data_IF_937082518545
#
_entry.id   IF_937082518545
#
_cell.length_a   1.000
_cell.length_b   1.000
_cell.length_c   1.000
_cell.angle_alpha   90.00
_cell.angle_beta   90.00
_cell.angle_gamma   90.00
#
_symmetry.space_group_name_H-M   'P 1'
#
loop_
_entity.id
_entity.type
_entity.pdbx_description
1 polymer ?
#
# COMPACT_ATOMS: atom_id res chain seq x y z
N UNK A 1 3.32 1.01 -8.05
CA UNK A 1 3.62 1.68 -6.52
C UNK A 1 4.34 2.87 -6.37
N UNK A 2 5.89 2.73 -6.81
CA UNK A 2 6.66 4.38 -6.62
C UNK A 2 6.25 5.47 -6.91
N UNK A 3 5.03 5.53 -8.35
CA UNK A 3 4.17 6.74 -8.25
C UNK A 3 3.14 7.57 -7.06
N UNK A 4 2.53 6.44 -6.50
CA UNK A 4 1.89 6.91 -5.15
C UNK A 4 2.64 6.70 -4.17
N UNK A 5 3.95 5.67 -3.73
CA UNK A 5 4.87 6.65 -2.90
C UNK A 5 5.36 8.11 -2.75
N UNK A 6 5.97 8.19 -3.69
CA UNK A 6 6.18 9.51 -3.97
C UNK A 6 5.08 10.61 -3.80
N UNK A 7 4.02 10.44 -4.51
CA UNK A 7 3.17 11.42 -3.89
C UNK A 7 2.45 11.47 -2.45
N UNK A 8 2.75 10.50 -1.93
CA UNK A 8 2.53 10.79 -0.35
C UNK A 8 4.20 11.50 0.44
N UNK A 9 4.95 11.28 -0.03
CA UNK A 9 6.22 11.87 0.41
C UNK A 9 6.09 13.18 -0.12
N UNK A 10 5.67 13.98 -1.60
CA UNK A 10 5.58 15.55 -1.64
C UNK A 10 4.38 16.04 -1.16
N UNK A 11 3.39 15.22 -0.38
CA UNK A 11 2.33 15.52 0.56
C UNK A 11 2.93 15.99 1.84
N UNK A 12 3.71 15.27 2.29
CA UNK A 12 4.36 15.56 3.49
C UNK A 12 5.79 16.88 3.52
N UNK A 13 6.47 16.49 2.41
CA UNK A 13 7.09 17.84 1.90
C UNK A 13 6.74 19.25 1.79
N UNK A 14 5.55 19.09 1.40
CA UNK A 14 4.66 20.15 1.47
C UNK A 14 4.18 20.47 3.02
N UNK A 15 4.02 19.68 3.75
CA UNK A 15 4.20 19.82 5.02
C UNK A 15 4.81 20.13 5.73
N UNK A 16 5.99 20.75 5.42
CA UNK A 16 7.43 21.11 6.17
C UNK A 16 8.16 19.76 6.56
N UNK A 17 8.38 18.31 5.97
CA UNK A 17 8.78 17.32 6.71
C UNK A 17 10.02 17.08 5.73
N UNK A 18 11.26 16.81 5.93
CA UNK A 18 12.68 16.78 5.17
C UNK A 18 12.63 15.48 4.66
N UNK A 19 11.72 15.08 3.55
CA UNK A 19 11.94 13.81 3.09
C UNK A 19 12.86 14.40 1.46
N UNK A 20 13.36 15.34 1.26
CA UNK A 20 13.71 15.34 -0.09
C UNK A 20 14.78 14.53 -0.99
N UNK A 21 15.52 13.84 0.27
CA UNK A 21 16.63 12.86 -0.12
C UNK A 21 16.06 11.73 -0.07
N UNK A 22 15.28 11.36 0.29
CA UNK A 22 14.40 10.03 0.07
C UNK A 22 13.64 9.97 -1.30
N UNK A 23 12.79 11.59 -1.82
CA UNK A 23 11.75 11.54 -2.26
C UNK A 23 12.93 11.34 -3.99
N UNK A 24 14.24 11.99 -4.33
CA UNK A 24 15.33 11.85 -5.08
C UNK A 24 15.96 10.59 -5.59
N UNK A 25 16.31 10.10 -4.25
CA UNK A 25 16.22 8.55 -4.17
C UNK A 25 15.36 7.84 -5.23
N UNK A 26 14.29 7.95 -4.32
CA UNK A 26 12.84 7.30 -5.25
C UNK A 26 12.92 7.38 -6.68
N UNK A 27 12.89 8.69 -7.14
CA UNK A 27 12.82 8.88 -8.26
C UNK A 27 13.89 8.35 -9.29
N UNK A 28 15.21 8.04 -8.93
CA UNK A 28 16.18 7.88 -9.48
C UNK A 28 16.21 6.27 -9.98
N UNK A 29 15.40 5.48 -8.43
CA UNK A 29 15.48 3.83 -8.25
C UNK A 29 14.38 3.97 -9.33
N UNK A 30 12.98 4.75 -9.80
CA UNK A 30 11.86 4.11 -10.25
C UNK A 30 12.64 4.58 -11.89
N UNK A 31 13.36 5.53 -12.53
CA UNK A 31 13.71 5.22 -13.60
C UNK A 31 14.53 3.77 -13.92
N UNK A 32 15.26 3.12 -13.30
CA UNK A 32 15.81 1.78 -13.47
C UNK A 32 14.78 0.36 -13.86
N UNK A 33 13.30 0.70 -13.00
CA UNK A 33 12.38 0.28 -13.84
C UNK A 33 12.23 -0.18 -15.26
N UNK A 34 12.09 0.41 -15.77
CA UNK A 34 12.21 0.76 -17.65
C UNK A 34 13.49 -0.26 -18.03
N UNK A 35 14.74 -0.14 -17.12
CA UNK A 35 15.65 -1.21 -17.78
C UNK A 35 16.01 -2.62 -17.26
N UNK A 36 14.68 -3.13 -16.58
CA UNK A 36 15.19 -4.51 -15.84
C UNK A 36 14.25 -5.64 -16.81
N UNK A 37 15.10 -6.52 -16.77
CA UNK A 37 14.89 -7.49 -18.63
C UNK A 37 14.20 -8.81 -17.20
N UNK A 38 13.93 -9.05 -15.95
CA UNK A 38 13.31 -9.93 -15.26
C UNK A 38 12.63 -9.40 -13.62
N UNK A 39 11.83 -10.59 -13.47
CA UNK A 39 11.25 -10.38 -12.62
C UNK A 39 12.14 -10.37 -11.28
N UNK A 40 13.03 -11.04 -11.17
CA UNK A 40 13.76 -10.47 -9.62
C UNK A 40 14.35 -9.09 -9.64
N UNK A 41 14.92 -8.84 -10.69
CA UNK A 41 15.49 -7.38 -11.03
C UNK A 41 14.22 -6.40 -10.47
N UNK A 42 13.34 -6.51 -11.30
CA UNK A 42 12.31 -5.37 -10.96
C UNK A 42 11.71 -5.48 -9.68
N UNK A 43 11.65 -6.68 -8.61
CA UNK A 43 11.15 -7.43 -7.19
C UNK A 43 12.42 -6.42 -6.48
N UNK A 44 13.92 -6.38 -7.22
CA UNK A 44 15.00 -5.71 -6.19
C UNK A 44 15.05 -4.51 -6.43
N UNK A 45 14.05 -3.62 -7.25
CA UNK A 45 14.12 -2.08 -7.74
C UNK A 45 12.75 -1.97 -6.68
N UNK A 46 11.91 -2.35 -6.61
CA UNK A 46 10.56 -2.15 -5.73
C UNK A 46 10.84 -2.31 -4.45
N UNK A 47 12.25 -3.58 -3.88
CA UNK A 47 12.57 -3.84 -2.48
C UNK A 47 13.42 -2.22 -2.35
N UNK A 48 14.05 -1.80 -2.72
CA UNK A 48 14.56 -0.68 -2.80
C UNK A 48 13.89 0.82 -2.45
N UNK A 49 12.77 0.59 -3.23
CA UNK A 49 11.96 2.16 -3.21
C UNK A 49 11.35 1.69 -1.81
N UNK A 50 11.00 0.59 -1.72
CA UNK A 50 10.19 0.09 0.05
C UNK A 50 11.27 0.61 0.96
N UNK A 51 12.05 0.14 1.08
CA UNK A 51 13.12 0.39 2.28
C UNK A 51 13.66 1.89 2.28
N UNK A 52 13.41 2.79 1.21
CA UNK A 52 14.41 3.93 1.33
C UNK A 52 12.31 4.65 1.59
N UNK A 53 11.76 4.29 0.87
CA UNK A 53 10.13 4.91 2.00
C UNK A 53 9.59 4.92 3.04
N UNK A 54 9.96 3.84 3.95
CA UNK A 54 9.60 3.39 5.28
C UNK A 54 10.66 3.95 6.31
N UNK A 55 11.75 4.65 5.35
CA UNK A 55 12.96 5.64 6.77
C UNK A 55 12.56 6.44 6.86
N UNK A 56 11.18 7.18 5.78
CA UNK A 56 10.32 8.50 5.90
C UNK A 56 9.75 8.53 6.96
N UNK A 57 9.49 7.33 7.67
CA UNK A 57 8.21 7.06 8.46
C UNK A 57 8.55 7.94 9.84
N UNK A 58 9.54 7.18 10.09
CA UNK A 58 10.27 8.23 11.35
C UNK A 58 10.54 10.04 11.28
N UNK A 59 10.03 10.34 9.48
CA UNK A 59 10.32 11.46 9.48
C UNK A 59 8.72 12.44 9.83
N UNK A 60 8.18 11.26 9.21
CA UNK A 60 6.43 11.64 8.61
C UNK A 60 5.81 11.31 10.25
N UNK A 61 5.87 10.28 10.91
CA UNK A 61 4.90 10.23 12.18
C UNK A 61 5.52 10.72 13.08
N UNK A 62 4.41 10.85 14.17
CA UNK A 62 4.89 11.81 15.65
C UNK A 62 5.89 10.77 16.22
N UNK A 63 6.69 11.04 17.35
CA UNK A 63 7.06 10.26 18.16
C UNK A 63 6.50 9.39 19.02
N UNK A 64 7.29 8.42 19.68
CA UNK A 64 6.87 7.33 20.06
C UNK A 64 6.71 6.50 19.21
N UNK A 65 6.49 6.20 17.40
CA UNK A 65 6.39 5.18 17.03
C UNK A 65 7.78 5.19 15.95
N UNK A 66 9.01 4.77 16.69
CA UNK A 66 9.99 4.19 15.77
C UNK A 66 10.08 3.21 14.58
N UNK A 67 10.68 3.16 13.55
CA UNK A 67 10.03 1.96 12.86
C UNK A 67 11.70 2.39 11.76
N UNK A 68 12.72 1.17 12.65
CA UNK A 68 14.21 1.06 12.18
C UNK A 68 14.09 0.04 10.25
N UNK A 69 13.20 -1.20 10.75
CA UNK A 69 13.10 -1.80 8.75
C UNK A 69 11.69 -2.49 9.25
N UNK A 70 11.69 -3.16 8.77
CA UNK A 70 10.64 -4.13 8.28
C UNK A 70 10.41 -5.70 8.44
N UNK A 71 9.98 -5.74 9.60
CA UNK A 71 10.27 -7.07 10.24
C UNK A 71 8.55 -7.58 9.82
N UNK A 72 8.56 -8.61 8.95
CA UNK A 72 7.48 -9.62 8.82
C UNK A 72 6.77 -10.28 9.82
N UNK A 73 7.67 -10.96 10.42
CA UNK A 73 6.72 -12.27 11.11
C UNK A 73 8.01 -12.88 11.97
N UNK A 74 7.68 -13.08 13.26
CA UNK A 74 6.38 -12.15 14.21
C UNK A 74 6.77 -10.54 13.38
N UNK A 75 5.71 -9.43 13.30
CA UNK A 75 6.14 -7.84 13.80
C UNK A 75 6.84 -7.80 14.89
N UNK A 76 7.83 -7.19 14.64
CA UNK A 76 8.57 -7.01 16.39
C UNK A 76 8.13 -5.58 16.46
N UNK A 77 7.87 -4.29 16.28
CA UNK A 77 7.48 -3.36 16.63
C UNK A 77 5.60 -2.80 16.16
N UNK A 78 5.25 -1.81 16.72
CA UNK A 78 4.08 -1.24 16.34
C UNK A 78 3.62 -0.97 14.97
N UNK A 79 4.59 -0.43 14.62
CA UNK A 79 4.63 -0.30 12.95
C UNK A 79 4.68 -0.97 12.03
N UNK A 80 5.70 -1.90 12.49
CA UNK A 80 5.93 -3.24 11.50
C UNK A 80 3.82 -4.32 12.10
N UNK A 81 3.84 -4.36 12.80
CA UNK A 81 2.24 -4.53 13.69
C UNK A 81 1.09 -3.92 12.47
N UNK A 82 1.23 -2.83 12.74
CA UNK A 82 0.23 -2.05 11.33
C UNK A 82 0.53 -2.25 10.34
N UNK A 83 1.39 -1.98 9.67
CA UNK A 83 1.85 -2.26 7.98
C UNK A 83 1.87 -3.63 7.83
N UNK A 84 1.95 -5.00 8.70
CA UNK A 84 1.58 -6.26 8.81
C UNK A 84 -0.04 -6.19 8.28
N UNK A 85 -1.16 -5.99 9.43
CA UNK A 85 -2.35 -6.30 9.85
C UNK A 85 -2.81 -5.55 8.68
N UNK A 86 -2.37 -4.13 7.97
CA UNK A 86 -3.23 -3.58 7.17
C UNK A 86 -2.97 -3.82 5.73
N UNK A 87 -2.07 -4.81 5.70
CA UNK A 87 -1.43 -5.52 4.19
C UNK A 87 -2.09 -6.70 4.16
N UNK A 88 -2.24 -7.27 5.26
CA UNK A 88 -3.42 -8.37 4.98
C UNK A 88 -5.29 -7.79 4.65
N UNK A 89 -5.55 -6.66 5.24
CA UNK A 89 -6.46 -6.30 4.70
C UNK A 89 -6.67 -5.74 3.49
N UNK A 90 -5.40 -4.91 2.76
CA UNK A 90 -5.51 -5.08 1.37
C UNK A 90 -5.79 -5.87 0.29
N UNK A 91 -4.76 -7.10 1.25
CA UNK A 91 -4.86 -8.32 0.35
C UNK A 91 -6.07 -8.59 0.36
N UNK A 92 -6.83 -9.34 1.02
CA UNK A 92 -8.51 -9.59 1.02
C UNK A 92 -9.49 -8.56 0.52
N UNK A 93 -9.44 -7.22 0.59
CA UNK A 93 -10.40 -6.12 0.22
C UNK A 93 -10.25 -6.82 -1.54
N UNK A 94 -8.80 -6.79 -2.01
CA UNK A 94 -8.12 -6.63 -3.23
C UNK A 94 -8.90 -7.87 -3.85
N UNK A 95 -8.73 -9.04 -3.07
CA UNK A 95 -9.48 -10.35 -3.62
C UNK A 95 -10.99 -10.61 -3.33
N UNK A 96 -11.65 -9.71 -2.72
CA UNK A 96 -13.27 -9.62 -2.45
C UNK A 96 -13.28 -8.88 -3.72
N UNK A 97 -12.74 -7.91 -4.35
CA UNK A 97 -12.91 -7.22 -5.62
C UNK A 97 -12.69 -8.32 -6.92
N UNK A 98 -11.82 -8.89 -6.71
CA UNK A 98 -11.23 -9.87 -7.75
C UNK A 98 -12.65 -10.64 -8.09
N UNK A 99 -13.25 -11.16 -7.18
CA UNK A 99 -14.45 -11.82 -6.53
C UNK A 99 -15.63 -11.09 -7.71
N UNK A 100 -15.85 -9.98 -8.13
CA UNK A 100 -16.59 -9.25 -8.70
C UNK A 100 -16.65 -9.00 -10.15
N UNK A 101 -15.30 -9.49 -10.59
CA UNK A 101 -14.64 -9.28 -11.89
C UNK A 101 -14.74 -11.12 -12.48
N UNK A 102 -14.41 -11.22 -13.69
CA UNK A 102 -13.74 -12.58 -14.79
C UNK A 102 -12.41 -12.74 -14.24
N UNK A 103 -11.63 -12.35 -13.47
CA UNK A 103 -10.58 -12.74 -13.72
C UNK A 103 -9.89 -13.57 -12.62
N UNK A 104 -8.87 -13.98 -12.82
CA UNK A 104 -9.14 -15.57 -11.58
C UNK A 104 -7.44 -15.22 -10.87
N UNK A 105 -7.85 -14.99 -9.03
CA UNK A 105 -7.33 -14.99 -8.58
C UNK A 105 -5.70 -15.24 -8.13
N UNK A 106 -5.37 -16.36 -8.38
CA UNK A 106 -4.44 -17.56 -8.68
C UNK A 106 -3.49 -16.90 -9.91
N UNK A 107 -3.72 -16.19 -11.42
CA UNK A 107 -3.15 -15.39 -11.97
C UNK A 107 -2.43 -14.46 -12.38
N UNK A 108 -1.04 -14.29 -11.90
CA UNK A 108 0.32 -12.87 -11.49
C UNK A 108 0.96 -12.80 -12.67
N UNK A 109 1.11 -11.66 -12.39
CA UNK A 109 2.26 -11.72 -13.42
C UNK A 109 3.73 -11.01 -12.68
N UNK A 110 3.51 -10.42 -11.54
CA UNK A 110 4.72 -10.00 -11.12
C UNK A 110 5.35 -11.21 -9.76
N UNK A 111 3.94 -11.24 -9.00
CA UNK A 111 4.39 -12.67 -7.97
C UNK A 111 4.14 -13.78 -8.62
N UNK A 112 4.75 -14.83 -8.16
CA UNK A 112 4.96 -15.84 -8.92
C UNK A 112 3.38 -16.54 -8.45
N UNK A 113 2.92 -17.10 -9.75
CA UNK A 113 1.85 -17.63 -9.58
C UNK A 113 1.59 -19.03 -8.70
N UNK A 114 0.70 -19.29 -7.56
CA UNK A 114 0.06 -20.74 -7.02
C UNK A 114 -0.55 -21.18 -6.67
N UNK A 115 -1.27 -22.53 -7.16
CA UNK A 115 -2.94 -22.64 -6.73
C UNK A 115 -2.83 -22.53 -5.35
N UNK A 116 -2.21 -22.79 -4.00
CA UNK A 116 -2.39 -22.52 -3.00
C UNK A 116 -2.59 -20.78 -2.33
N UNK A 117 -2.23 -19.63 -3.36
CA UNK A 117 -2.11 -18.42 -2.59
C UNK A 117 -2.70 -17.61 -4.10
N UNK A 118 -3.84 -16.79 -3.57
CA UNK A 118 -3.93 -15.55 -4.60
C UNK A 118 -3.25 -14.83 -5.12
N UNK A 119 -2.05 -15.02 -5.97
CA UNK A 119 -1.13 -14.28 -6.38
C UNK A 119 -1.59 -12.46 -6.78
N UNK A 120 -2.60 -12.96 -7.43
CA UNK A 120 -3.12 -11.32 -8.26
C UNK A 120 -3.74 -10.70 -7.61
N UNK A 121 -4.06 -11.04 -6.29
CA UNK A 121 -4.45 -9.95 -5.18
C UNK A 121 -3.11 -9.24 -4.60
N UNK A 122 -2.08 -10.08 -4.89
CA UNK A 122 -0.71 -9.51 -3.64
C UNK A 122 -0.32 -8.49 -5.43
N UNK A 123 -0.44 -8.61 -6.42
CA UNK A 123 0.47 -7.69 -7.72
C UNK A 123 -0.89 -6.30 -7.63
N UNK A 124 -2.15 -6.75 -7.92
CA UNK A 124 -2.87 -5.32 -7.18
C UNK A 124 -2.83 -4.83 -6.11
N UNK A 125 -2.50 -5.21 -5.16
CA UNK A 125 -2.27 -4.61 -3.45
C UNK A 125 -1.15 -3.45 -3.65
N UNK A 126 -0.35 -3.86 -4.33
CA UNK A 126 1.02 -3.06 -4.14
C UNK A 126 0.35 -1.86 -4.75
N UNK A 127 -0.18 -1.45 -5.70
CA UNK A 127 -0.82 -0.38 -6.12
C UNK A 127 -1.25 0.47 -5.24
N UNK A 128 -2.06 -0.09 -4.19
CA UNK A 128 -2.99 0.54 -3.38
C UNK A 128 -2.79 0.23 -2.17
N UNK A 129 -1.69 -0.48 -1.51
CA UNK A 129 -1.02 -0.02 0.01
C UNK A 129 -0.61 1.64 -0.02
N UNK A 130 -0.03 1.91 -0.52
CA UNK A 130 0.18 3.80 -0.66
C UNK A 130 -0.64 4.57 -0.54
N UNK A 131 -1.74 4.18 -1.06
CA UNK A 131 -3.10 5.03 -1.39
C UNK A 131 -3.81 5.09 -0.37
N UNK A 132 -4.49 3.80 0.34
CA UNK A 132 -5.33 3.22 1.60
C UNK A 132 -4.35 2.97 2.36
N UNK A 133 -3.52 1.92 2.63
CA UNK A 133 -3.05 1.00 3.67
C UNK A 133 -2.13 2.00 4.91
N UNK A 134 -1.20 2.84 4.05
CA UNK A 134 0.11 3.44 4.50
C UNK A 134 -0.77 5.00 4.89
N UNK A 135 -1.64 5.95 4.25
CA UNK A 135 -2.28 6.44 4.52
C UNK A 135 -3.31 6.24 5.75
N UNK A 136 -3.81 5.35 5.88
CA UNK A 136 -4.43 4.93 7.40
C UNK A 136 -3.98 4.86 8.20
N UNK A 137 -2.52 4.40 8.21
CA UNK A 137 -1.68 4.12 9.16
C UNK A 137 -1.31 5.73 9.79
N UNK A 138 -0.99 6.62 8.62
CA UNK A 138 -0.37 7.78 9.08
C UNK A 138 -1.32 8.47 9.58
N UNK A 139 -2.35 8.33 9.25
CA UNK A 139 -4.19 9.21 10.29
C UNK A 139 -4.16 8.67 11.68
N UNK A 140 -3.77 7.08 11.52
CA UNK A 140 -4.24 6.97 13.02
C UNK A 140 -2.96 7.17 14.01
N UNK A 141 -1.53 6.95 13.50
CA UNK A 141 -0.75 7.74 14.07
C UNK A 141 -0.44 8.93 14.66
N UNK A 142 -0.92 10.19 13.35
CA UNK A 142 -0.51 11.36 13.70
C UNK A 142 -1.61 11.96 14.52
N UNK A 143 -2.62 11.44 14.08
CA UNK A 143 -3.86 11.87 14.84
C UNK A 143 -4.34 11.27 16.74
N UNK A 144 -3.02 10.72 16.78
CA UNK A 144 -3.48 9.84 18.47
C UNK A 144 -4.47 9.36 18.17
N UNK A 145 -5.43 8.45 17.34
CA UNK A 145 -5.94 7.51 17.57
C UNK A 145 -5.67 5.78 18.18
N UNK A 146 -4.49 5.40 17.71
CA UNK A 146 -3.88 4.49 18.52
C UNK A 146 -3.14 4.95 19.40
N UNK A 147 -2.80 4.42 20.63
CA UNK A 147 -1.58 4.64 21.60
C UNK A 147 -1.07 3.27 21.94
N UNK A 148 -0.03 3.17 22.56
CA UNK A 148 0.88 2.14 23.05
C UNK A 148 0.32 1.11 23.73
N UNK A 149 -0.85 1.04 24.38
CA UNK A 149 -2.33 0.06 24.69
C UNK A 149 -2.76 -0.16 23.92
N UNK A 150 -2.96 -0.09 22.51
CA UNK A 150 -3.32 -0.68 21.78
C UNK A 150 -2.66 -2.03 20.64
N UNK A 151 -1.73 -1.98 21.62
CA UNK A 151 -0.31 -3.03 21.23
C UNK A 151 -0.58 -4.03 22.35
N UNK A 152 0.02 -5.40 22.07
CA UNK A 152 0.41 -6.18 22.55
C UNK A 152 1.70 -6.65 22.48
N UNK A 153 2.68 -6.31 23.28
CA UNK A 153 4.03 -6.47 23.26
C UNK A 153 4.83 -7.59 24.33
N UNK A 154 5.29 -8.53 23.07
CA UNK A 154 6.22 -9.53 23.98
C UNK A 154 7.71 -9.91 23.36
N UNK A 155 8.20 -10.46 23.99
CA UNK A 155 9.95 -10.51 24.08
C UNK A 155 10.26 -10.08 22.55
N UNK A 156 9.99 -10.70 21.40
CA UNK A 156 10.59 -10.40 20.01
C UNK A 156 8.71 -10.55 18.82
N UNK A 157 7.74 -9.78 19.61
CA UNK A 157 6.62 -9.84 18.74
C UNK A 157 5.79 -8.39 19.30
N UNK A 158 5.31 -8.04 18.60
CA UNK A 158 4.25 -6.90 18.38
C UNK A 158 3.27 -7.13 17.78
N UNK A 159 1.71 -7.02 18.26
CA UNK A 159 0.49 -7.73 17.30
C UNK A 159 -0.32 -6.05 18.22
N UNK A 160 -1.29 -5.96 16.93
CA UNK A 160 -2.65 -5.02 17.53
C UNK A 160 -3.42 -5.87 18.45
N UNK A 161 -3.91 -5.23 19.72
CA UNK A 161 -4.92 -6.36 20.73
C UNK A 161 -6.42 -6.00 19.95
N UNK A 162 -7.69 -6.23 20.99
CA UNK A 162 -8.71 -6.34 20.11
C UNK A 162 -8.87 -4.91 19.74
N UNK A 163 -9.04 -3.52 20.80
CA UNK A 163 -8.98 -2.46 20.58
C UNK A 163 -8.45 -2.19 19.56
N UNK A 164 -7.24 -2.00 19.19
CA UNK A 164 -6.15 -1.34 18.40
C UNK A 164 -6.50 -2.03 16.44
N UNK A 165 -7.45 -3.46 16.67
CA UNK A 165 -7.84 -3.79 15.60
C UNK A 165 -9.07 -3.51 15.29
N UNK A 166 -10.45 -2.86 16.55
CA UNK A 166 -11.50 -2.39 16.19
C UNK A 166 -11.15 -1.05 15.41
N UNK A 167 -9.73 -0.24 16.39
CA UNK A 167 -10.03 1.29 15.35
C UNK A 167 -9.31 1.00 14.24
N UNK A 168 -8.38 0.31 13.74
CA UNK A 168 -7.83 0.21 12.75
C UNK A 168 -9.05 -0.34 11.58
N UNK A 169 -9.48 -1.37 11.99
CA UNK A 169 -10.89 -2.01 10.98
C UNK A 169 -11.92 -0.86 10.52
N UNK A 170 -12.32 0.13 11.77
CA UNK A 170 -13.43 1.19 11.81
C UNK A 170 -12.66 2.05 10.25
N UNK A 171 -11.56 2.92 11.10
CA UNK A 171 -10.68 3.83 9.68
C UNK A 171 -10.50 3.04 8.54
N UNK A 172 -9.85 2.27 8.08
CA UNK A 172 -9.92 1.34 7.12
C UNK A 172 -11.01 1.13 6.42
N UNK A 173 -12.30 0.80 6.54
CA UNK A 173 -13.20 1.06 6.33
C UNK A 173 -13.98 2.07 5.79
N UNK A 174 -13.72 3.29 6.61
CA UNK A 174 -14.14 4.48 6.56
C UNK A 174 -13.62 5.01 5.43
N UNK A 175 -12.10 4.70 5.14
CA UNK A 175 -11.16 4.94 3.90
C UNK A 175 -11.82 4.48 2.31
N UNK A 176 -12.16 3.43 2.44
CA UNK A 176 -13.00 2.92 1.48
C UNK A 176 -13.97 3.31 0.57
N UNK A 177 -14.59 3.39 1.76
CA UNK A 177 -15.70 4.22 1.49
C UNK A 177 -15.54 5.63 1.11
N UNK A 178 -14.68 6.35 1.55
CA UNK A 178 -14.47 7.66 0.98
C UNK A 178 -14.33 7.60 -0.87
N UNK A 179 -14.32 9.39 -1.23
CA UNK A 179 -15.52 8.97 -2.64
C UNK A 179 -13.67 10.14 -3.17
N UNK A 180 -13.81 10.17 -4.27
CA UNK A 180 -12.49 10.98 -4.75
C UNK A 180 -13.18 11.02 -6.47
N UNK A 181 -13.32 12.74 -6.80
CA UNK A 181 -13.85 12.79 -8.39
C UNK A 181 -12.54 12.45 -9.77
N UNK A 182 -13.15 11.04 -10.16
CA UNK A 182 -12.42 10.44 -11.63
C UNK A 182 -12.66 10.97 -12.30
N UNK A 183 -11.26 11.86 -12.92
CA UNK A 183 -10.94 12.73 -13.99
C UNK A 183 -11.56 12.03 -15.38
N UNK A 184 -11.42 10.53 -15.79
CA UNK A 184 -11.51 10.05 -17.03
C UNK A 184 -13.37 10.15 -16.54
N UNK A 185 -13.80 10.02 -15.73
CA UNK A 185 -15.36 9.93 -15.84
C UNK A 185 -15.82 10.26 -15.47
N UNK A 186 -16.13 11.97 -15.02
CA UNK A 186 -16.57 12.83 -14.62
C UNK A 186 -17.43 12.27 -13.29
N UNK A 187 -16.96 11.48 -12.34
CA UNK A 187 -18.01 11.59 -11.32
C UNK A 187 -17.07 11.05 -10.22
N UNK A 188 -18.05 10.99 -8.59
CA UNK A 188 -17.45 10.33 -7.23
C UNK A 188 -17.40 8.82 -7.61
N UNK A 189 -15.92 8.55 -7.04
CA UNK A 189 -15.84 6.96 -6.50
C UNK A 189 -15.17 6.71 -5.40
N UNK A 190 -15.93 5.37 -4.94
CA UNK A 190 -15.19 5.28 -3.57
C UNK A 190 -13.52 4.47 -4.15
N UNK A 191 -12.73 4.97 -2.76
CA UNK A 191 -11.38 3.77 -2.82
C UNK A 191 -11.43 2.29 -3.26
N UNK A 192 -12.69 1.68 -2.83
CA UNK A 192 -13.02 0.05 -2.51
C UNK A 192 -13.32 -0.06 -4.29
N UNK A 193 -13.74 1.44 -4.87
CA UNK A 193 -14.78 1.14 -6.61
C UNK A 193 -13.12 1.32 -7.16
N UNK A 194 -12.23 2.28 -6.54
CA UNK A 194 -11.02 1.88 -7.83
C UNK A 194 -10.05 1.20 -7.77
N UNK A 195 -10.17 0.49 -6.85
CA UNK A 195 -9.43 -0.93 -6.91
C UNK A 195 -10.32 -1.77 -7.85
N UNK A 196 -11.73 -2.15 -7.97
CA UNK A 196 -12.70 -2.58 -8.73
C UNK A 196 -12.08 -2.03 -10.39
N UNK A 197 -12.08 -1.15 -10.47
CA UNK A 197 -11.76 -0.38 -11.77
C UNK A 197 -10.44 -0.35 -12.11
N UNK A 198 -9.52 -0.81 -11.45
CA UNK A 198 -8.07 -1.60 -11.64
C UNK A 198 -8.22 -2.82 -11.75
N UNK A 199 -8.80 -3.43 -11.50
CA UNK A 199 -8.85 -4.99 -11.94
C UNK A 199 -9.79 -5.10 -13.47
N UNK A 200 -10.85 -3.94 -13.70
CA UNK A 200 -10.93 -4.00 -15.12
C UNK A 200 -10.45 -3.22 -16.18
N UNK A 201 -9.23 -2.40 -15.35
CA UNK A 201 -8.16 -1.95 -17.16
C UNK A 201 -7.84 -2.96 -16.95
N UNK A 202 -7.33 -4.30 -16.30
CA UNK A 202 -6.51 -5.51 -16.11
C UNK A 202 -7.38 -6.40 -17.74
N UNK A 203 -8.43 -6.51 -17.01
CA UNK A 203 -9.58 -7.30 -18.06
C UNK A 203 -9.27 -6.69 -19.43
N UNK A 204 -9.55 -5.39 -19.71
CA UNK A 204 -9.36 -4.82 -21.28
C UNK A 204 -8.36 -5.25 -21.66
N UNK A 205 -6.85 -5.01 -21.24
CA UNK A 205 -5.87 -4.97 -21.55
C UNK A 205 -5.32 -6.67 -22.25
N UNK A 206 -6.45 -7.69 -21.06
CA UNK A 206 -5.92 -9.27 -21.56
C UNK A 206 -6.56 -9.07 -22.89
N UNK A 207 -7.80 -9.03 -23.12
CA UNK A 207 -8.60 -8.76 -24.54
C UNK A 207 -8.47 -8.35 -25.61
N UNK A 208 -7.01 -7.15 -25.32
CA UNK A 208 -6.62 -6.51 -26.74
C UNK A 208 -7.23 -5.18 -26.54
N UNK A 209 -8.29 -5.24 -25.55
CA UNK A 209 -9.47 -3.56 -25.65
C UNK A 209 -8.08 -2.05 -25.55
N UNK A 210 -7.67 -2.42 -24.61
CA UNK A 210 -6.99 -0.97 -24.09
C UNK A 210 -5.59 -0.97 -22.84
N UNK A 211 -4.18 -1.14 -23.46
CA UNK A 211 -3.27 -1.33 -22.96
C UNK A 211 -3.20 -0.58 -21.43
N UNK A 212 -2.97 -1.76 -20.12
CA UNK A 212 -2.64 -1.40 -18.47
C UNK A 212 -1.87 -0.52 -18.59
N UNK A 213 -2.30 0.28 -18.00
CA UNK A 213 -1.55 2.05 -17.37
C UNK A 213 -1.91 1.86 -15.58
N UNK A 214 -1.26 1.00 -14.94
CA UNK A 214 -1.39 1.23 -13.53
C UNK A 214 -1.33 2.83 -12.89
N UNK A 215 -2.50 2.36 -11.97
CA UNK A 215 -3.19 3.74 -11.18
C UNK A 215 -2.19 4.74 -10.59
N UNK A 216 -1.84 5.43 -11.42
CA UNK A 216 -1.58 7.12 -10.65
C UNK A 216 -1.84 7.84 -9.88
N UNK A 217 -1.87 7.85 -8.66
CA UNK A 217 -2.76 8.94 -7.67
C UNK A 217 -2.47 10.44 -8.29
N UNK A 218 -3.80 11.39 -8.12
CA UNK A 218 -3.29 12.52 -8.93
C UNK A 218 -4.21 13.83 -7.81
N UNK A 219 -4.45 13.32 -6.63
CA UNK A 219 -4.80 14.15 -5.40
C UNK A 219 -3.78 14.07 -4.42
#
# INVERSE_FOLDING_TARGET
>A
ASHNILKNLIHYQSNAKDVNEEIEKIRKESEEISGTNNIPQLMSVEGRIRETYYKTFNKILRTGFEFEKRVRRPPDNMINALISFGNSYMYATVLSEIYHTQLNPVLSYLHEPSERRFSLSLDISEIFKPVITDRVIFKLINNQMLKEDDFEQELNCCLLNDNGKKIFTKEYDEKLKTTIEHKELGRKVSYQTLIRLELYKLEKHLIGEKEYKGLKMWW
#
